data_IF_090541470509
#
_entry.id   IF_090541470509
#
_cell.length_a   1.000
_cell.length_b   1.000
_cell.length_c   1.000
_cell.angle_alpha   90.00
_cell.angle_beta   90.00
_cell.angle_gamma   90.00
#
_symmetry.space_group_name_H-M   'P 1'
#
loop_
_entity.id
_entity.type
_entity.pdbx_description
1 polymer ?
#
# COMPACT_ATOMS: atom_id res chain seq x y z
N UNK A 1 23.02 22.05 48.35
CA UNK A 1 24.37 20.70 48.07
C UNK A 1 24.23 21.62 46.08
N UNK A 2 24.90 21.76 45.70
CA UNK A 2 25.02 22.66 44.56
C UNK A 2 25.48 21.84 43.58
N UNK A 3 24.73 21.46 42.32
CA UNK A 3 25.12 20.65 41.27
C UNK A 3 26.18 20.92 40.70
N UNK A 4 26.65 20.30 40.51
CA UNK A 4 28.31 20.76 39.97
C UNK A 4 28.64 20.35 38.69
N UNK A 5 28.00 19.19 38.11
CA UNK A 5 27.73 17.88 37.07
C UNK A 5 27.29 19.31 35.59
N UNK A 6 26.78 20.75 35.96
CA UNK A 6 26.14 21.51 34.49
C UNK A 6 27.66 21.97 33.69
N UNK A 7 28.49 22.56 34.23
CA UNK A 7 29.89 22.61 32.73
C UNK A 7 29.85 21.36 32.28
N UNK A 8 30.17 20.45 32.48
CA UNK A 8 30.45 19.20 31.98
C UNK A 8 29.55 18.74 30.48
N UNK A 9 28.19 18.69 31.25
CA UNK A 9 27.01 18.25 30.61
C UNK A 9 26.81 19.35 29.24
N UNK A 10 27.07 20.99 29.39
CA UNK A 10 26.63 21.79 28.49
C UNK A 10 28.21 21.54 27.66
N UNK A 11 29.30 21.69 28.23
CA UNK A 11 30.59 21.55 27.10
C UNK A 11 30.12 19.87 26.33
N UNK A 12 29.71 18.76 26.82
CA UNK A 12 29.37 17.56 26.08
C UNK A 12 28.41 18.07 24.90
N UNK A 13 27.33 18.48 25.62
CA UNK A 13 26.22 18.73 24.29
C UNK A 13 26.50 20.15 23.36
N UNK A 14 27.60 20.81 23.23
CA UNK A 14 28.07 21.84 22.89
C UNK A 14 29.27 21.13 21.13
N UNK A 15 30.09 20.01 22.41
CA UNK A 15 31.00 19.38 21.07
C UNK A 15 30.32 18.49 20.23
N UNK A 16 28.90 17.98 20.82
CA UNK A 16 28.44 17.06 19.79
C UNK A 16 27.55 17.62 18.77
N UNK A 17 27.04 19.02 19.03
CA UNK A 17 26.22 19.58 18.40
C UNK A 17 26.99 20.46 17.20
N UNK A 18 28.35 20.46 17.47
CA UNK A 18 29.57 20.92 16.57
C UNK A 18 29.96 20.05 15.56
N UNK A 19 30.24 18.98 16.31
CA UNK A 19 30.60 17.51 15.32
C UNK A 19 29.46 17.28 14.42
N UNK A 20 28.12 17.29 14.88
CA UNK A 20 26.36 17.02 13.69
C UNK A 20 26.73 18.29 12.87
N UNK A 21 27.27 19.36 13.40
CA UNK A 21 26.72 20.50 11.99
C UNK A 21 27.90 20.14 11.32
N UNK A 22 29.23 20.14 11.77
CA UNK A 22 30.75 19.68 10.39
C UNK A 22 29.94 18.18 9.55
N UNK A 23 29.93 17.72 10.33
CA UNK A 23 29.51 16.01 9.57
C UNK A 23 28.04 16.73 8.20
N UNK A 24 27.07 17.53 8.85
CA UNK A 24 25.79 17.60 8.34
C UNK A 24 26.49 18.57 7.02
N UNK A 25 27.37 19.40 7.41
CA UNK A 25 28.02 20.39 6.02
C UNK A 25 28.72 19.43 5.15
N UNK A 26 29.59 18.43 5.58
CA UNK A 26 30.69 17.97 4.88
C UNK A 26 29.90 16.97 4.46
N UNK A 27 28.79 16.49 4.59
CA UNK A 27 27.86 15.31 3.50
C UNK A 27 26.89 16.34 2.51
N UNK A 28 26.53 17.46 3.02
CA UNK A 28 26.03 18.23 1.71
C UNK A 28 26.88 18.85 1.08
N UNK A 29 28.24 18.85 0.92
CA UNK A 29 28.94 19.01 0.19
C UNK A 29 30.31 18.43 -0.73
N UNK A 30 29.89 17.15 -0.12
CA UNK A 30 30.13 15.88 -0.34
C UNK A 30 29.65 15.07 -1.63
N UNK A 31 28.36 15.15 -1.09
CA UNK A 31 26.86 13.98 -1.54
C UNK A 31 25.83 14.87 -1.61
N UNK A 32 25.73 15.79 -2.67
CA UNK A 32 25.14 16.85 -3.51
C UNK A 32 23.42 15.67 -3.97
N UNK A 33 22.61 16.19 -2.94
CA UNK A 33 21.07 15.63 -3.23
C UNK A 33 20.95 14.74 -4.23
N UNK A 34 21.22 13.49 -4.33
CA UNK A 34 20.85 12.31 -5.16
C UNK A 34 19.52 11.65 -5.13
N UNK A 35 18.76 12.97 -5.21
CA UNK A 35 17.15 12.79 -5.33
C UNK A 35 16.64 12.19 -6.30
N UNK A 36 17.09 11.07 -7.10
CA UNK A 36 16.51 9.95 -7.79
C UNK A 36 16.31 9.12 -7.12
N UNK A 37 14.91 9.29 -6.34
CA UNK A 37 13.91 8.64 -6.07
C UNK A 37 14.00 7.33 -7.32
N UNK A 38 15.18 6.14 -6.91
CA UNK A 38 15.09 5.49 -8.27
C UNK A 38 13.96 4.29 -7.59
N UNK A 39 12.99 4.71 -8.41
CA UNK A 39 11.47 3.96 -7.93
C UNK A 39 12.50 2.51 -8.73
N UNK A 40 12.16 1.70 -8.22
CA UNK A 40 12.60 0.31 -8.32
C UNK A 40 11.10 -0.62 -8.77
N UNK A 41 11.65 0.02 -10.23
CA UNK A 41 10.83 -0.59 -11.30
C UNK A 41 10.26 -2.03 -11.18
N UNK A 42 8.75 -1.86 -10.37
CA UNK A 42 8.12 -3.04 -9.79
C UNK A 42 7.35 -3.71 -11.09
N UNK A 43 7.83 -4.86 -11.36
CA UNK A 43 6.99 -5.62 -12.03
C UNK A 43 5.98 -6.48 -11.32
N UNK A 44 4.35 -6.89 -12.05
CA UNK A 44 3.96 -7.63 -11.17
C UNK A 44 4.21 -8.81 -12.07
N UNK A 45 3.82 -9.98 -11.24
CA UNK A 45 4.20 -11.25 -12.02
C UNK A 45 2.87 -12.01 -12.77
N UNK A 46 3.68 -11.93 -14.03
CA UNK A 46 2.67 -13.12 -15.08
C UNK A 46 1.24 -13.74 -14.13
N UNK A 47 1.67 -14.10 -12.89
CA UNK A 47 0.89 -15.27 -12.79
C UNK A 47 1.06 -15.20 -10.85
N UNK A 48 -0.33 -15.02 -10.50
CA UNK A 48 -0.42 -15.19 -8.80
C UNK A 48 -1.46 -16.14 -8.34
N UNK A 49 -0.97 -17.20 -7.82
CA UNK A 49 -1.72 -18.38 -7.29
C UNK A 49 -3.01 -17.82 -6.49
N UNK A 50 -3.86 -18.62 -6.27
CA UNK A 50 -5.35 -17.82 -5.92
C UNK A 50 -6.27 -19.50 -5.44
N UNK A 51 -5.73 -19.75 -4.23
CA UNK A 51 -6.73 -21.20 -4.08
C UNK A 51 -8.12 -21.04 -4.83
N UNK A 52 -8.23 -22.40 -4.87
CA UNK A 52 -9.27 -23.25 -6.08
C UNK A 52 -9.65 -21.99 -7.23
N UNK A 53 -8.94 -21.52 -7.81
CA UNK A 53 -8.86 -20.58 -8.91
C UNK A 53 -8.05 -20.63 -9.88
N UNK A 54 -9.22 -21.26 -11.20
CA UNK A 54 -7.88 -21.37 -12.33
C UNK A 54 -7.41 -20.43 -13.12
N UNK A 55 -6.33 -19.70 -13.27
CA UNK A 55 -6.10 -18.72 -13.89
C UNK A 55 -6.51 -18.57 -15.29
N UNK A 56 -6.82 -17.44 -15.65
CA UNK A 56 -7.25 -17.60 -17.47
C UNK A 56 -5.94 -17.28 -18.23
N UNK A 57 -5.80 -15.47 -18.00
CA UNK A 57 -5.05 -14.60 -18.41
C UNK A 57 -4.20 -13.64 -17.15
N UNK A 58 -3.42 -12.74 -17.96
CA UNK A 58 -3.11 -11.72 -17.08
C UNK A 58 -2.76 -10.74 -17.99
N UNK A 59 -2.64 -9.19 -17.96
CA UNK A 59 -2.25 -8.45 -18.90
C UNK A 59 -2.09 -7.19 -17.94
N UNK A 60 -0.68 -6.25 -18.44
CA UNK A 60 -0.48 -5.36 -17.87
C UNK A 60 -1.21 -4.18 -18.01
N UNK A 61 -1.40 -3.23 -16.97
CA UNK A 61 -2.43 -2.25 -17.17
C UNK A 61 -1.81 -1.24 -17.79
N UNK A 62 -2.78 0.13 -18.27
CA UNK A 62 -1.76 0.62 -19.23
C UNK A 62 -2.10 2.05 -18.09
N UNK A 63 -1.19 2.55 -18.08
CA UNK A 63 -0.98 3.49 -16.72
C UNK A 63 -0.34 4.88 -16.98
N UNK A 64 -0.72 5.93 -16.89
CA UNK A 64 -0.14 7.12 -17.24
C UNK A 64 1.19 7.99 -16.19
N UNK A 65 2.07 8.13 -17.23
CA UNK A 65 3.25 8.36 -16.66
C UNK A 65 3.54 9.36 -15.46
N UNK A 66 1.98 10.61 -15.60
CA UNK A 66 2.17 11.50 -13.96
C UNK A 66 1.36 11.01 -12.88
N UNK A 67 0.83 9.57 -12.89
CA UNK A 67 -0.11 9.03 -12.02
C UNK A 67 0.65 8.90 -10.58
N UNK A 68 -0.12 8.53 -9.26
CA UNK A 68 0.71 7.74 -8.44
C UNK A 68 0.35 6.23 -8.50
N UNK A 69 0.05 5.63 -9.65
CA UNK A 69 0.21 4.34 -9.39
C UNK A 69 1.37 4.49 -10.54
N UNK A 70 2.26 3.56 -10.62
CA UNK A 70 3.64 3.39 -10.39
C UNK A 70 3.44 1.81 -12.04
N UNK A 71 2.57 0.97 -11.60
CA UNK A 71 2.52 -0.05 -12.55
C UNK A 71 1.35 -0.80 -12.01
N UNK A 72 0.38 -1.87 -12.67
CA UNK A 72 -0.45 -2.61 -12.64
C UNK A 72 -0.81 -3.72 -13.63
N UNK A 73 -1.37 -4.72 -12.92
CA UNK A 73 -1.59 -5.83 -13.73
C UNK A 73 -3.23 -6.07 -13.84
N UNK A 74 -3.84 -6.73 -14.69
CA UNK A 74 -4.76 -7.26 -14.74
C UNK A 74 -5.11 -8.57 -14.37
N UNK A 75 -5.63 -9.59 -13.47
CA UNK A 75 -5.77 -11.02 -13.56
C UNK A 75 -7.07 -11.54 -13.83
N UNK A 76 -7.69 -12.44 -14.40
CA UNK A 76 -8.84 -13.54 -14.63
C UNK A 76 -8.30 -14.82 -14.53
N UNK A 77 -9.73 -15.07 -13.22
CA UNK A 77 -9.81 -16.62 -13.18
C UNK A 77 -11.18 -17.09 -13.38
N UNK A 78 -11.00 -18.29 -13.41
CA UNK A 78 -12.70 -19.24 -13.11
C UNK A 78 -12.44 -19.74 -12.07
N UNK A 79 -13.68 -20.41 -11.17
CA UNK A 79 -13.90 -20.96 -10.66
C UNK A 79 -15.60 -21.60 -10.81
N UNK A 80 -15.83 -23.11 -11.44
CA UNK A 80 -17.22 -23.65 -11.67
C UNK A 80 -17.77 -22.46 -12.29
N UNK A 81 -17.29 -21.68 -13.74
CA UNK A 81 -17.71 -20.50 -14.55
C UNK A 81 -18.37 -19.36 -14.06
N UNK A 82 -17.54 -19.09 -12.72
CA UNK A 82 -17.67 -17.95 -12.05
C UNK A 82 -16.74 -17.32 -12.27
N UNK A 83 -16.47 -16.13 -12.81
CA UNK A 83 -15.38 -15.81 -13.41
C UNK A 83 -15.06 -14.41 -12.17
N UNK A 84 -13.52 -14.50 -12.09
CA UNK A 84 -13.22 -13.15 -10.93
C UNK A 84 -11.99 -12.51 -11.54
N UNK A 85 -12.04 -11.53 -11.56
CA UNK A 85 -11.00 -10.04 -12.07
C UNK A 85 -10.59 -9.70 -11.14
N UNK A 86 -9.22 -9.63 -11.01
CA UNK A 86 -8.10 -8.79 -10.37
C UNK A 86 -7.60 -7.96 -10.76
N UNK A 87 -7.56 -6.46 -10.23
CA UNK A 87 -6.76 -5.52 -10.74
C UNK A 87 -5.49 -5.45 -9.97
N UNK A 88 -4.65 -5.27 -9.77
CA UNK A 88 -3.41 -4.72 -8.72
C UNK A 88 -2.64 -3.78 -9.35
N UNK A 89 -2.19 -2.66 -8.12
CA UNK A 89 -1.62 -1.15 -8.91
C UNK A 89 -0.74 -1.33 -7.43
N UNK A 90 0.37 -0.64 -7.98
CA UNK A 90 1.37 -0.35 -6.97
C UNK A 90 1.15 1.21 -7.19
N UNK A 91 0.85 1.81 -5.97
CA UNK A 91 0.79 3.33 -6.05
C UNK A 91 1.75 3.77 -4.71
N UNK A 92 2.04 5.11 -5.22
CA UNK A 92 3.39 5.45 -4.09
C UNK A 92 2.80 7.18 -3.68
N UNK A 93 3.13 7.09 -2.86
CA UNK A 93 2.88 8.55 -2.25
C UNK A 93 0.95 8.75 -1.82
N UNK A 94 0.69 7.82 -2.10
CA UNK A 94 -1.06 7.90 -1.56
C UNK A 94 -1.35 8.10 0.76
N UNK A 95 -2.11 8.52 0.87
CA UNK A 95 -2.59 8.60 1.74
C UNK A 95 -3.86 7.19 2.38
N UNK A 96 -3.31 6.84 1.42
CA UNK A 96 -4.56 4.99 1.34
C UNK A 96 -6.38 4.73 1.11
N UNK A 97 -6.42 6.02 1.06
CA UNK A 97 -8.23 6.31 0.67
C UNK A 97 -8.65 5.70 -0.67
N UNK A 98 -9.35 4.45 -0.38
CA UNK A 98 -9.39 3.53 -1.17
C UNK A 98 -10.66 4.04 -2.58
N UNK A 99 -11.45 4.51 -1.85
CA UNK A 99 -12.62 5.36 -2.18
C UNK A 99 -12.14 6.55 -3.74
N UNK A 100 -11.00 7.44 -3.17
CA UNK A 100 -10.77 8.18 -3.85
C UNK A 100 -9.58 7.86 -5.01
N UNK A 101 -8.97 6.35 -4.74
CA UNK A 101 -8.56 6.11 -5.74
C UNK A 101 -9.22 5.15 -6.91
N UNK A 102 -10.44 4.48 -6.27
CA UNK A 102 -11.41 4.04 -7.28
C UNK A 102 -11.92 5.20 -8.31
N UNK A 103 -12.58 6.25 -7.68
CA UNK A 103 -12.79 7.60 -8.30
C UNK A 103 -11.85 8.01 -9.58
N UNK A 104 -10.58 7.98 -9.36
CA UNK A 104 -9.52 8.75 -10.29
C UNK A 104 -8.98 7.81 -11.49
N UNK A 105 -8.94 6.41 -10.61
CA UNK A 105 -8.14 5.09 -11.77
C UNK A 105 -9.08 3.89 -11.86
N UNK A 106 -10.08 3.87 -11.41
CA UNK A 106 -10.64 2.62 -11.74
C UNK A 106 -12.13 2.63 -13.14
N UNK A 107 -12.85 1.66 -12.79
CA UNK A 107 -14.31 1.90 -14.04
C UNK A 107 -15.16 2.83 -13.07
N UNK A 108 -15.17 3.17 -12.26
CA UNK A 108 -16.05 4.35 -11.74
C UNK A 108 -15.86 5.60 -11.88
N UNK A 109 -15.56 6.06 -13.22
CA UNK A 109 -15.62 7.15 -13.66
C UNK A 109 -16.58 8.00 -13.28
N UNK A 110 -18.01 7.47 -13.08
CA UNK A 110 -19.19 8.30 -12.23
C UNK A 110 -19.10 7.76 -10.62
N UNK A 111 -19.28 8.29 -9.97
CA UNK A 111 -19.58 8.23 -8.36
C UNK A 111 -19.57 6.73 -7.91
N UNK A 112 -18.79 6.47 -7.17
CA UNK A 112 -18.86 5.34 -6.01
C UNK A 112 -20.26 5.59 -5.15
N UNK A 113 -21.09 5.10 -5.04
CA UNK A 113 -21.79 4.72 -4.24
C UNK A 113 -21.18 4.44 -2.64
N UNK A 114 -21.81 4.43 -1.62
CA UNK A 114 -20.69 4.29 -0.48
C UNK A 114 -20.04 3.15 -0.24
N UNK A 115 -19.22 3.04 -0.25
CA UNK A 115 -18.37 1.58 0.10
C UNK A 115 -18.73 1.41 1.34
N UNK A 116 -19.12 -0.26 1.14
CA UNK A 116 -19.58 -1.08 2.88
C UNK A 116 -17.83 -1.35 3.13
N UNK A 117 -17.71 -0.75 4.18
CA UNK A 117 -16.42 -1.40 4.81
C UNK A 117 -16.55 -2.05 5.58
N UNK A 118 -15.86 -3.47 5.98
CA UNK A 118 -15.92 -4.74 6.90
C UNK A 118 -14.12 -4.91 7.17
N UNK A 119 -14.35 -5.87 7.64
CA UNK A 119 -12.76 -6.52 8.42
C UNK A 119 -12.85 -7.95 8.45
N UNK A 120 -11.66 -8.35 7.91
CA UNK A 120 -11.22 -9.89 8.04
C UNK A 120 -10.19 -10.04 9.06
N UNK A 121 -10.64 -10.47 10.05
CA UNK A 121 -9.69 -11.17 11.70
C UNK A 121 -8.22 -11.24 10.74
N UNK A 122 -6.85 -10.92 11.10
CA UNK A 122 -5.97 -11.13 10.34
C UNK A 122 -5.65 -10.77 9.10
N UNK A 123 -6.52 -9.92 8.21
CA UNK A 123 -6.16 -9.54 7.46
C UNK A 123 -6.28 -8.12 6.81
N UNK A 124 -7.42 -7.58 7.75
CA UNK A 124 -7.49 -6.21 8.02
C UNK A 124 -9.19 -5.48 6.98
N UNK A 125 -9.05 -4.46 7.19
CA UNK A 125 -10.23 -3.93 6.07
C UNK A 125 -10.35 -3.89 4.66
N UNK A 126 -11.60 -4.40 4.40
CA UNK A 126 -11.84 -4.13 2.68
C UNK A 126 -13.34 -3.44 2.60
N UNK A 127 -13.42 -2.72 1.53
CA UNK A 127 -14.65 -1.85 1.12
C UNK A 127 -15.40 -2.62 0.00
N UNK A 128 -16.56 -2.96 0.13
CA UNK A 128 -17.68 -3.56 -0.97
C UNK A 128 -18.27 -2.72 -1.27
N UNK A 129 -18.31 -2.52 -3.02
CA UNK A 129 -19.20 -1.97 -3.74
C UNK A 129 -20.30 -2.88 -4.46
N UNK A 130 -21.53 -2.53 -4.91
CA UNK A 130 -21.83 -3.08 -6.04
C UNK A 130 -22.55 -2.14 -7.21
N UNK A 131 -22.12 -2.56 -8.16
CA UNK A 131 -21.99 -1.38 -9.44
C UNK A 131 -21.78 -2.03 -11.05
N UNK A 132 -22.79 -2.07 -11.71
CA UNK A 132 -23.46 -2.12 -13.06
C UNK A 132 -23.08 -3.94 -13.13
N UNK A 133 -24.22 -4.47 -12.34
CA UNK A 133 -24.17 -5.82 -12.48
C UNK A 133 -23.36 -6.61 -11.59
N UNK A 134 -22.00 -6.16 -10.95
CA UNK A 134 -21.24 -6.74 -10.30
C UNK A 134 -20.93 -6.00 -9.25
N UNK A 135 -20.07 -7.06 -8.31
CA UNK A 135 -19.92 -6.78 -7.02
C UNK A 135 -18.31 -6.31 -6.92
N UNK A 136 -17.96 -5.44 -6.03
CA UNK A 136 -16.54 -5.09 -6.34
C UNK A 136 -16.36 -5.33 -5.05
N UNK A 137 -15.07 -6.32 -4.28
CA UNK A 137 -14.09 -5.75 -3.20
C UNK A 137 -13.27 -5.05 -3.30
N UNK A 138 -12.23 -4.00 -2.53
CA UNK A 138 -10.93 -2.83 -2.79
C UNK A 138 -10.80 -2.24 -1.49
N UNK A 139 -9.23 -3.34 -1.20
CA UNK A 139 -8.37 -2.68 -0.34
C UNK A 139 -7.17 -2.41 -0.96
N UNK A 140 -6.76 -1.46 0.33
CA UNK A 140 -4.71 -1.29 -0.16
C UNK A 140 -4.28 -2.46 0.94
N UNK A 141 -3.50 -3.07 0.43
CA UNK A 141 -2.12 -3.98 1.29
C UNK A 141 -1.14 -3.16 1.45
N UNK A 142 -1.00 -3.00 3.04
CA UNK A 142 0.05 -2.29 3.73
C UNK A 142 0.96 -3.18 3.22
N UNK A 143 2.26 -2.59 3.68
CA UNK A 143 4.06 -3.44 3.90
C UNK A 143 3.94 -4.02 5.16
N UNK A 144 3.23 -3.59 6.03
CA UNK A 144 3.56 -4.32 7.42
C UNK A 144 1.83 -3.76 7.77
N UNK A 145 1.51 -4.95 8.70
CA UNK A 145 0.01 -5.05 8.98
C UNK A 145 -1.22 -5.22 8.18
N UNK A 146 -2.06 -5.01 8.79
CA UNK A 146 -3.76 -5.47 7.89
C UNK A 146 -3.60 -4.35 6.57
N UNK A 147 -4.56 -5.00 5.89
CA UNK A 147 -5.38 -4.19 4.48
C UNK A 147 -6.22 -2.97 5.14
N UNK A 148 -6.11 -2.11 4.31
CA UNK A 148 -6.79 -1.22 5.02
C UNK A 148 -7.50 0.12 3.93
N UNK A 149 -8.03 0.75 3.81
CA UNK A 149 -9.42 1.02 3.10
C UNK A 149 -9.53 2.61 3.11
N UNK A 150 -9.77 3.52 4.42
CA UNK A 150 -9.59 4.82 4.40
C UNK A 150 -8.36 5.29 5.14
N UNK A 151 -8.54 6.83 4.87
CA UNK A 151 -6.84 7.21 5.05
C UNK A 151 -6.50 7.32 6.44
N UNK A 152 -7.82 6.62 7.60
CA UNK A 152 -7.12 6.86 8.88
C UNK A 152 -6.74 5.71 9.17
N UNK A 153 -7.27 4.75 8.46
CA UNK A 153 -6.14 3.25 8.79
C UNK A 153 -5.34 3.39 8.09
N UNK A 154 -5.39 3.96 6.98
CA UNK A 154 -3.88 3.81 6.86
C UNK A 154 -2.73 4.43 7.60
N UNK A 155 -3.46 5.35 7.90
CA UNK A 155 -2.23 6.43 8.86
C UNK A 155 -2.16 5.69 10.31
N UNK A 156 -3.29 5.04 10.65
CA UNK A 156 -3.07 4.28 11.76
C UNK A 156 -1.71 3.17 11.87
N UNK A 157 -2.37 2.60 10.89
CA UNK A 157 -1.69 1.38 10.21
C UNK A 157 0.21 1.20 10.24
N UNK A 158 0.54 2.51 9.43
CA UNK A 158 1.52 3.15 9.43
C UNK A 158 2.44 3.66 10.55
N UNK A 159 1.62 4.59 11.24
CA UNK A 159 2.13 4.92 12.67
C UNK A 159 2.34 3.82 13.62
N UNK A 160 1.59 2.54 13.59
CA UNK A 160 2.11 1.63 14.66
C UNK A 160 2.93 0.68 14.13
N UNK A 161 2.85 0.44 12.83
CA UNK A 161 3.15 -0.61 12.27
C UNK A 161 4.73 -0.85 11.68
N UNK A 162 4.64 0.58 11.14
CA UNK A 162 6.12 0.71 10.23
C UNK A 162 7.42 1.71 10.95
N UNK A 163 7.19 2.25 12.49
CA UNK A 163 8.25 2.71 13.29
C UNK A 163 9.21 1.80 13.62
N UNK A 164 10.18 1.98 13.02
CA UNK A 164 11.57 1.40 12.86
C UNK A 164 12.52 1.86 13.19
N UNK A 165 13.36 1.76 14.14
CA UNK A 165 15.13 2.44 14.39
C UNK A 165 15.93 2.39 13.27
N UNK A 166 15.83 1.44 12.35
CA UNK A 166 16.52 1.68 10.95
C UNK A 166 16.20 3.01 9.95
N UNK A 167 14.88 2.66 9.89
CA UNK A 167 14.24 3.73 8.86
C UNK A 167 14.45 5.36 9.89
N UNK A 168 14.66 5.56 10.92
CA UNK A 168 14.54 6.44 11.44
C UNK A 168 16.56 7.71 11.21
N UNK A 169 17.43 6.28 11.19
CA UNK A 169 18.57 6.40 10.56
C UNK A 169 18.89 6.36 9.26
N UNK A 170 18.24 6.14 8.28
CA UNK A 170 17.90 6.05 7.27
C UNK A 170 17.52 7.81 7.05
N UNK A 171 16.25 8.09 7.27
CA UNK A 171 15.66 9.25 8.04
C UNK A 171 16.72 10.53 7.94
N UNK A 172 17.62 10.58 9.29
CA UNK A 172 18.58 11.17 9.81
C UNK A 172 19.63 11.66 8.53
N UNK A 173 19.58 9.91 7.86
CA UNK A 173 20.67 10.03 6.51
C UNK A 173 20.42 10.84 5.57
N UNK A 174 18.77 10.94 5.28
CA UNK A 174 18.30 11.83 4.06
C UNK A 174 18.36 11.05 2.98
N UNK A 175 18.06 9.48 3.50
CA UNK A 175 17.93 8.35 2.26
C UNK A 175 16.78 7.49 2.30
N UNK A 176 15.53 8.46 2.90
CA UNK A 176 14.44 7.66 2.46
C UNK A 176 12.94 8.45 3.47
N UNK A 177 11.72 8.03 2.99
CA UNK A 177 10.93 8.61 4.33
C UNK A 177 10.64 7.65 5.33
N UNK A 178 10.52 8.37 6.52
CA UNK A 178 10.02 7.54 8.00
C UNK A 178 9.18 7.21 7.63
N UNK A 179 7.96 7.54 6.89
CA UNK A 179 6.85 6.79 6.62
C UNK A 179 6.46 5.81 4.90
N UNK A 180 6.06 5.10 5.27
CA UNK A 180 5.90 4.27 4.02
C UNK A 180 4.65 4.61 3.38
N UNK A 181 4.27 5.37 2.46
CA UNK A 181 3.35 5.54 1.48
C UNK A 181 2.89 4.28 0.41
N UNK A 182 3.35 3.48 0.63
CA UNK A 182 3.11 2.74 -0.31
C UNK A 182 2.00 1.42 0.08
N UNK A 183 1.41 1.41 -1.70
CA UNK A 183 -0.06 0.42 -1.41
C UNK A 183 -0.17 -0.51 -2.76
N UNK A 184 -0.08 -1.42 -1.60
CA UNK A 184 -1.20 -2.49 -3.34
C UNK A 184 -2.28 -2.38 -3.09
N UNK A 185 -3.19 -1.96 -4.31
CA UNK A 185 -4.07 -1.68 -4.29
C UNK A 185 -4.69 -2.66 -5.19
N UNK A 186 -5.85 -3.33 -4.43
CA UNK A 186 -6.42 -4.27 -5.56
C UNK A 186 -7.57 -4.01 -5.57
N UNK A 187 -8.08 -4.30 -5.97
CA UNK A 187 -9.71 -4.42 -6.62
C UNK A 187 -10.11 -5.52 -7.37
N UNK A 188 -10.96 -6.51 -6.52
CA UNK A 188 -11.31 -7.85 -7.10
C UNK A 188 -12.95 -7.58 -7.70
N UNK A 189 -13.39 -8.51 -8.60
CA UNK A 189 -15.22 -8.30 -8.87
C UNK A 189 -15.07 -9.27 -9.39
N UNK A 190 -16.67 -9.73 -9.36
CA UNK A 190 -17.24 -11.00 -9.60
C UNK A 190 -18.46 -10.18 -10.60
N UNK A 191 -19.25 -11.07 -11.75
CA UNK A 191 -20.76 -10.19 -11.87
C UNK A 191 -21.81 -11.15 -11.86
N UNK A 192 -22.71 -10.19 -10.97
CA UNK A 192 -24.02 -10.76 -10.18
C UNK A 192 -24.83 -11.25 -11.68
N UNK A 193 -24.62 -11.88 -12.43
CA UNK A 193 -25.60 -12.58 -13.35
C UNK A 193 -26.19 -13.85 -13.10
N UNK A 194 -25.04 -14.98 -12.14
CA UNK A 194 -25.41 -16.26 -11.75
C UNK A 194 -24.63 -16.49 -10.40
N UNK A 195 -24.62 -15.51 -9.16
CA UNK A 195 -24.46 -14.93 -8.05
C UNK A 195 -25.21 -14.28 -7.41
N UNK A 196 -25.95 -14.37 -6.19
CA UNK A 196 -26.69 -13.43 -5.53
C UNK A 196 -25.97 -12.42 -4.48
N UNK A 197 -25.66 -11.20 -4.51
CA UNK A 197 -25.28 -10.05 -3.67
C UNK A 197 -24.02 -11.28 -2.45
N UNK A 198 -24.85 -11.65 -1.76
CA UNK A 198 -24.31 -12.50 -0.63
C UNK A 198 -23.58 -13.44 -1.09
N UNK A 199 -23.66 -14.36 -1.81
CA UNK A 199 -22.41 -15.31 -2.22
C UNK A 199 -21.39 -14.74 -3.04
N UNK A 200 -21.78 -13.71 -3.60
CA UNK A 200 -20.48 -13.05 -4.71
C UNK A 200 -19.80 -12.45 -3.32
N UNK A 201 -20.32 -11.72 -2.48
CA UNK A 201 -19.83 -11.05 -1.17
C UNK A 201 -18.59 -12.34 -0.71
N UNK A 202 -19.09 -13.17 -0.37
CA UNK A 202 -18.23 -14.68 0.09
C UNK A 202 -17.16 -14.89 -0.62
N UNK A 203 -17.27 -15.46 -1.72
CA UNK A 203 -16.60 -15.66 -2.88
C UNK A 203 -15.65 -14.37 -2.97
N UNK A 204 -15.75 -13.24 -3.13
CA UNK A 204 -15.10 -12.00 -2.77
C UNK A 204 -14.03 -11.90 -1.82
N UNK A 205 -14.12 -12.05 -0.62
CA UNK A 205 -13.69 -12.49 0.88
C UNK A 205 -13.01 -13.47 0.75
N UNK A 206 -13.52 -14.73 0.37
CA UNK A 206 -12.19 -15.94 -0.10
C UNK A 206 -11.12 -15.77 -0.35
N UNK A 207 -11.49 -14.90 -1.82
CA UNK A 207 -10.27 -15.02 -2.93
C UNK A 207 -9.43 -13.70 -2.25
N UNK A 208 -10.19 -12.75 -1.16
CA UNK A 208 -9.09 -11.37 -0.61
C UNK A 208 -8.25 -11.96 0.09
N UNK A 209 -8.31 -13.25 1.24
CA UNK A 209 -7.66 -13.64 2.29
C UNK A 209 -6.74 -14.44 1.72
N UNK A 210 -6.93 -15.44 0.34
CA UNK A 210 -5.69 -16.07 -0.24
C UNK A 210 -4.51 -14.93 -1.07
N UNK A 211 -5.33 -14.00 -1.48
CA UNK A 211 -4.37 -12.85 -2.28
C UNK A 211 -3.58 -12.25 -1.43
N UNK A 212 -4.63 -11.66 -0.07
CA UNK A 212 -3.77 -11.09 0.31
C UNK A 212 -2.40 -11.90 1.13
N UNK A 213 -2.75 -13.11 1.86
CA UNK A 213 -1.57 -13.82 1.85
C UNK A 213 -0.86 -13.70 1.22
N UNK A 214 -1.13 -13.77 -0.16
CA UNK A 214 0.40 -14.47 -0.88
C UNK A 214 1.16 -13.05 -0.89
N UNK A 215 0.62 -11.91 -1.05
CA UNK A 215 1.30 -10.39 -1.15
C UNK A 215 1.55 -9.86 -0.10
N UNK A 216 1.13 -9.87 0.76
CA UNK A 216 1.63 -9.63 2.83
C UNK A 216 3.05 -9.71 2.45
N UNK A 217 3.51 -11.13 2.53
CA UNK A 217 5.37 -11.35 2.53
C UNK A 217 5.86 -11.23 1.56
N UNK A 218 5.63 -10.96 0.37
CA UNK A 218 6.00 -10.01 -1.14
C UNK A 218 5.88 -8.62 -1.32
N UNK A 219 5.21 -8.03 -0.66
CA UNK A 219 4.90 -6.71 -0.67
C UNK A 219 6.78 -5.78 -1.06
N UNK A 220 6.52 -4.99 -2.52
CA UNK A 220 8.21 -4.28 -2.83
C UNK A 220 8.41 -4.05 -1.94
#
# INVERSE_FOLDING_TARGET
>A
MAITHWKPIRISLLAVTLVGVFLAAGKSILYPNSGSNTTVEYNFPESVPLADWQMVDSVPLKIAETSQVKTGRKYRYTKNSIPLEVEMRYVLGTNGDVASMMKGHTILKSSPGKLAVANIPGVGYHGVLQQQNRLYLSSCINPRGGSTVDAEQFRYNRNTQDLRFDRLVFWLLGKGNIQDQRCLWAQMSVPLDRTTPADANKILETAWVSWHQWWQPRFP
#
